data_IF_697888163100
#
_entry.id   IF_697888163100
#
_cell.length_a   1.000
_cell.length_b   1.000
_cell.length_c   1.000
_cell.angle_alpha   90.00
_cell.angle_beta   90.00
_cell.angle_gamma   90.00
#
_symmetry.space_group_name_H-M   'P 1'
#
loop_
_entity.id
_entity.type
_entity.pdbx_description
1 polymer ?
#
# COMPACT_ATOMS: atom_id res chain seq x y z
N UNK A 1 -26.11 2.30 20.96
CA UNK A 1 -24.95 2.02 19.93
C UNK A 1 -24.42 1.08 20.55
N UNK A 2 -24.00 -0.20 19.41
CA UNK A 2 -23.30 -1.04 19.75
C UNK A 2 -21.59 -1.27 19.12
N UNK A 3 -20.77 -1.37 19.57
CA UNK A 3 -19.41 -1.19 18.85
C UNK A 3 -19.43 -2.56 18.35
N UNK A 4 -18.91 -2.13 17.10
CA UNK A 4 -18.20 -3.53 16.40
C UNK A 4 -17.10 -3.93 16.84
N UNK A 5 -16.87 -5.17 16.52
CA UNK A 5 -15.83 -5.93 16.38
C UNK A 5 -14.59 -5.57 15.90
N UNK A 6 -13.66 -5.23 16.20
CA UNK A 6 -12.23 -5.05 14.79
C UNK A 6 -12.63 -6.06 13.88
N UNK A 7 -12.54 -5.42 12.49
CA UNK A 7 -12.03 -6.53 11.38
C UNK A 7 -10.60 -7.55 11.55
N UNK A 8 -10.66 -8.34 11.12
CA UNK A 8 -10.02 -9.15 10.57
C UNK A 8 -9.33 -8.29 9.02
N UNK A 9 -7.90 -8.33 9.39
CA UNK A 9 -7.41 -7.52 8.15
C UNK A 9 -5.83 -8.32 7.59
N UNK A 10 -5.49 -7.73 6.61
CA UNK A 10 -4.71 -8.41 6.01
C UNK A 10 -3.38 -7.17 5.88
N UNK A 11 -1.92 -7.81 6.22
CA UNK A 11 -0.96 -6.08 5.73
C UNK A 11 -0.43 -6.85 5.22
N UNK A 12 -0.04 -6.28 4.07
CA UNK A 12 0.89 -6.38 3.07
C UNK A 12 2.19 -5.14 3.06
N UNK A 13 3.33 -5.95 3.02
CA UNK A 13 4.56 -5.02 3.25
C UNK A 13 5.38 -5.25 2.18
N UNK A 14 5.38 -4.18 1.12
CA UNK A 14 6.16 -3.88 0.03
C UNK A 14 7.44 -3.18 -0.05
N UNK A 15 8.33 -4.01 -0.39
CA UNK A 15 10.39 -3.04 -0.12
C UNK A 15 10.64 -2.83 -1.50
N UNK A 16 9.67 -3.47 -2.61
CA UNK A 16 10.59 -3.38 -4.18
C UNK A 16 9.69 -2.41 -4.71
N UNK A 17 10.79 -1.59 -5.40
CA UNK A 17 9.93 -0.40 -6.60
C UNK A 17 10.01 -0.69 -7.83
N UNK A 18 9.89 0.33 -8.78
CA UNK A 18 9.94 0.16 -10.17
C UNK A 18 11.22 -1.07 -10.70
N UNK A 19 12.60 -1.14 -9.70
CA UNK A 19 13.40 -2.19 -10.14
C UNK A 19 12.99 -3.92 -10.04
N UNK A 20 11.35 -4.10 -9.70
CA UNK A 20 10.97 -5.41 -9.88
C UNK A 20 9.44 -5.10 -10.09
N UNK A 21 9.10 -5.31 -11.49
CA UNK A 21 8.05 -5.11 -11.82
C UNK A 21 6.96 -6.38 -11.81
N UNK A 22 7.53 -7.14 -11.41
CA UNK A 22 6.41 -8.44 -10.90
C UNK A 22 6.05 -8.71 -9.81
N UNK A 23 6.91 -8.37 -9.04
CA UNK A 23 6.65 -8.46 -7.32
C UNK A 23 5.83 -7.42 -7.12
N UNK A 24 5.94 -6.29 -7.32
CA UNK A 24 5.16 -4.88 -7.34
C UNK A 24 3.53 -5.19 -7.49
N UNK A 25 3.91 -5.72 -8.92
CA UNK A 25 2.57 -5.68 -9.81
C UNK A 25 1.66 -7.05 -8.38
N UNK A 26 2.29 -8.35 -8.44
CA UNK A 26 1.69 -8.73 -7.21
C UNK A 26 1.34 -8.88 -5.89
N UNK A 27 1.85 -7.60 -5.74
CA UNK A 27 1.01 -7.03 -4.37
C UNK A 27 0.61 -6.67 -4.39
N UNK A 28 0.49 -5.65 -5.54
CA UNK A 28 -1.07 -4.93 -5.78
C UNK A 28 -2.08 -5.87 -6.45
N UNK A 29 -1.79 -7.22 -6.90
CA UNK A 29 -2.81 -7.81 -6.87
C UNK A 29 -3.65 -8.47 -6.07
N UNK A 30 -2.78 -8.69 -4.83
CA UNK A 30 -2.92 -9.46 -3.55
C UNK A 30 -4.02 -8.25 -2.80
N UNK A 31 -3.56 -7.26 -2.89
CA UNK A 31 -4.30 -6.20 -1.86
C UNK A 31 -5.26 -6.17 -2.74
N UNK A 32 -5.66 -6.13 -4.33
CA UNK A 32 -7.35 -5.94 -4.64
C UNK A 32 -7.82 -7.36 -4.65
N UNK A 33 -7.48 -8.78 -4.35
CA UNK A 33 -7.99 -9.80 -4.70
C UNK A 33 -8.57 -9.94 -2.75
N UNK A 34 -7.86 -9.38 -1.62
CA UNK A 34 -8.10 -9.83 -0.50
C UNK A 34 -9.06 -8.27 0.29
N UNK A 35 -9.01 -7.39 -0.70
CA UNK A 35 -9.83 -6.22 0.00
C UNK A 35 -11.35 -6.56 -0.44
N UNK A 36 -11.66 -7.47 -1.20
CA UNK A 36 -12.98 -8.00 -1.08
C UNK A 36 -13.80 -8.38 -0.47
N UNK A 37 -13.29 -8.90 0.75
CA UNK A 37 -13.56 -10.14 1.90
C UNK A 37 -13.13 -9.03 3.12
N UNK A 38 -11.82 -8.46 3.21
CA UNK A 38 -11.11 -7.92 4.38
C UNK A 38 -10.27 -6.73 4.32
N UNK A 39 -10.03 -6.16 5.28
CA UNK A 39 -9.77 -4.89 5.29
C UNK A 39 -8.14 -5.28 4.83
N UNK A 40 -7.84 -4.29 4.00
CA UNK A 40 -6.44 -4.61 3.76
C UNK A 40 -5.52 -2.75 3.96
N UNK A 41 -4.03 -3.19 4.70
CA UNK A 41 -3.59 -2.15 4.64
C UNK A 41 -1.91 -2.77 3.76
N UNK A 42 -1.40 -1.83 3.10
CA UNK A 42 -0.44 -1.72 2.30
C UNK A 42 0.58 -0.63 2.93
N UNK A 43 1.92 -1.61 3.60
CA UNK A 43 2.70 -0.90 4.13
C UNK A 43 4.19 -0.68 2.78
N UNK A 44 4.65 -0.16 2.34
CA UNK A 44 5.77 0.28 1.79
C UNK A 44 6.91 1.50 2.13
N UNK A 45 7.62 1.08 1.59
CA UNK A 45 9.39 1.42 2.28
C UNK A 45 10.08 0.61 1.28
N UNK A 46 11.83 1.69 1.67
CA UNK A 46 12.31 0.98 0.91
C UNK A 46 12.30 1.62 -0.70
N UNK A 47 12.47 1.01 -1.35
CA UNK A 47 12.36 1.87 -2.82
C UNK A 47 10.49 1.67 -3.31
N UNK A 48 9.55 0.98 -2.55
CA UNK A 48 8.62 0.82 -3.05
C UNK A 48 7.58 2.32 -2.78
N UNK A 49 8.23 3.61 -2.01
CA UNK A 49 8.12 4.71 -1.85
C UNK A 49 8.24 5.60 -3.21
N UNK A 50 8.90 5.10 -4.20
CA UNK A 50 8.73 5.64 -5.52
C UNK A 50 7.28 5.19 -6.26
N UNK A 51 6.71 4.18 -5.80
CA UNK A 51 5.61 3.98 -6.44
C UNK A 51 4.14 5.17 -6.18
N UNK A 52 4.35 5.16 -5.23
CA UNK A 52 2.90 6.40 -4.66
C UNK A 52 3.31 7.98 -4.44
N UNK A 53 4.65 8.62 -5.14
CA UNK A 53 4.59 9.57 -5.38
C UNK A 53 4.02 10.21 -7.00
N UNK A 54 3.86 11.45 -7.09
CA UNK A 54 2.97 12.31 -7.86
C UNK A 54 3.36 11.81 -9.44
N UNK A 55 4.95 11.90 -9.35
CA UNK A 55 5.44 11.70 -10.33
C UNK A 55 6.20 10.42 -10.67
N UNK A 56 5.54 9.39 -9.93
CA UNK A 56 6.05 8.02 -10.10
C UNK A 56 5.78 7.40 -11.49
N UNK A 57 6.98 6.48 -11.79
CA UNK A 57 6.97 6.06 -13.15
C UNK A 57 5.64 4.70 -13.09
N UNK A 58 4.75 4.60 -14.36
CA UNK A 58 3.79 3.58 -14.40
C UNK A 58 4.50 2.12 -14.75
N UNK A 59 4.33 1.28 -13.40
CA UNK A 59 5.17 -0.03 -13.53
C UNK A 59 4.30 -1.34 -14.70
N UNK A 60 4.76 -1.54 -15.68
CA UNK A 60 4.05 -2.41 -16.18
C UNK A 60 4.35 -3.92 -16.63
N UNK A 61 3.91 -4.74 -17.09
CA UNK A 61 4.34 -6.34 -16.98
C UNK A 61 3.01 -7.05 -17.50
N UNK A 62 3.36 -7.70 -18.89
CA UNK A 62 2.30 -8.34 -19.24
C UNK A 62 1.46 -9.58 -18.42
N UNK A 63 0.20 -9.60 -18.21
CA UNK A 63 -0.86 -9.83 -17.77
C UNK A 63 -1.07 -9.58 -16.45
N UNK A 64 -0.95 -8.39 -16.52
CA UNK A 64 -1.00 -6.95 -15.28
C UNK A 64 -1.72 -6.28 -15.71
N UNK A 65 -2.76 -5.14 -14.65
CA UNK A 65 -2.89 -3.86 -14.97
C UNK A 65 -1.28 -2.89 -14.50
N UNK A 66 -1.60 -1.93 -15.07
CA UNK A 66 -0.38 -1.04 -14.67
C UNK A 66 0.07 -0.58 -13.52
N UNK A 67 0.50 -0.51 -12.03
CA UNK A 67 0.72 0.28 -11.26
C UNK A 67 -0.45 1.22 -10.59
N UNK A 68 -0.09 2.34 -11.87
CA UNK A 68 -0.84 3.57 -11.33
C UNK A 68 -2.65 3.51 -11.45
N UNK A 69 -2.94 2.11 -12.37
CA UNK A 69 -4.01 2.03 -12.31
C UNK A 69 -4.37 0.86 -11.45
N UNK A 70 -4.09 0.47 -11.06
CA UNK A 70 -3.96 -0.28 -9.94
C UNK A 70 -4.32 0.00 -8.07
N UNK A 71 -3.40 0.93 -7.84
CA UNK A 71 -2.88 1.80 -7.26
C UNK A 71 -4.51 2.83 -7.04
N UNK A 72 -4.83 3.73 -8.01
CA UNK A 72 -6.38 4.01 -8.16
C UNK A 72 -7.10 3.41 -7.96
N UNK A 73 -7.16 2.11 -8.51
CA UNK A 73 -8.43 1.32 -8.13
C UNK A 73 -8.41 0.59 -6.29
N UNK A 74 -7.09 0.71 -5.97
CA UNK A 74 -7.06 0.00 -4.41
C UNK A 74 -7.62 1.16 -3.57
N UNK A 75 -7.31 2.44 -3.77
CA UNK A 75 -7.37 3.41 -2.90
C UNK A 75 -9.02 3.93 -3.37
N UNK A 76 -9.99 3.70 -4.34
CA UNK A 76 -10.96 3.72 -4.23
C UNK A 76 -11.69 2.78 -3.66
N UNK A 77 -11.33 1.59 -3.65
CA UNK A 77 -11.96 0.33 -2.97
C UNK A 77 -11.42 0.61 -0.99
N UNK A 78 -10.80 1.42 -0.78
CA UNK A 78 -10.63 1.92 0.77
C UNK A 78 -9.50 1.01 1.35
N UNK A 79 -9.10 0.88 0.26
CA UNK A 79 -7.39 0.17 0.86
C UNK A 79 -6.62 1.05 1.35
N UNK A 80 -5.79 1.37 2.79
CA UNK A 80 -4.99 2.07 3.25
C UNK A 80 -3.57 1.69 2.68
N UNK A 81 -2.92 3.04 1.91
CA UNK A 81 -1.34 2.64 1.85
C UNK A 81 -0.75 3.90 2.35
N UNK A 82 0.01 3.08 3.10
CA UNK A 82 1.09 3.93 3.82
C UNK A 82 2.23 3.93 3.52
N UNK A 83 3.44 5.30 3.10
CA UNK A 83 4.64 5.13 2.70
C UNK A 83 5.39 5.30 4.30
N UNK A 84 6.48 4.93 4.34
CA UNK A 84 7.39 5.24 5.13
C UNK A 84 8.15 6.44 5.03
N UNK A 85 8.20 7.37 6.36
CA UNK A 85 8.36 8.44 6.09
C UNK A 85 9.92 8.55 6.05
N UNK A 86 10.75 7.57 6.75
CA UNK A 86 11.90 7.92 7.10
C UNK A 86 12.38 7.35 5.02
N UNK A 87 11.79 6.53 4.76
CA UNK A 87 12.15 5.77 3.49
C UNK A 87 12.08 6.51 1.99
N UNK A 88 10.66 7.48 2.72
CA UNK A 88 10.32 8.54 1.30
C UNK A 88 11.23 9.99 1.37
N UNK A 89 11.79 10.37 2.88
CA UNK A 89 12.89 11.22 2.87
C UNK A 89 14.31 10.64 2.14
N UNK A 90 14.24 9.36 2.29
CA UNK A 90 15.99 8.48 1.66
C UNK A 90 16.04 8.76 0.35
N UNK A 91 14.83 8.86 -0.02
CA UNK A 91 14.29 8.86 -1.69
C UNK A 91 14.59 10.28 -2.49
N UNK A 92 14.55 11.26 -1.45
CA UNK A 92 14.32 12.77 -1.66
C UNK A 92 12.99 13.80 -1.97
N UNK A 93 12.17 12.19 -1.42
CA UNK A 93 10.45 13.05 -1.42
C UNK A 93 10.10 13.64 -0.01
N UNK A 94 9.06 14.70 -0.12
CA UNK A 94 8.57 14.88 1.19
C UNK A 94 6.70 14.38 1.08
N UNK A 95 6.04 14.59 2.22
CA UNK A 95 4.89 14.46 2.09
C UNK A 95 4.25 14.62 1.29
N UNK A 96 4.43 15.85 0.78
CA UNK A 96 3.79 16.81 -0.28
C UNK A 96 3.94 16.17 -1.98
N UNK A 97 4.83 15.20 -1.74
CA UNK A 97 4.93 14.36 -2.90
C UNK A 97 4.54 13.29 -3.10
N UNK A 98 3.86 12.79 -1.87
CA UNK A 98 2.28 11.82 -2.10
C UNK A 98 1.27 11.97 -2.76
N UNK A 99 0.73 10.84 -3.92
CA UNK A 99 -0.15 10.88 -4.42
C UNK A 99 -1.42 11.15 -3.23
N UNK A 100 -2.42 12.05 -3.88
CA UNK A 100 -3.99 11.97 -3.03
C UNK A 100 -4.09 10.78 -2.59
N UNK A 101 -4.29 10.59 -1.31
CA UNK A 101 -4.83 9.19 -0.98
C UNK A 101 -4.07 8.50 -0.15
N UNK A 102 -2.13 8.61 -0.51
CA UNK A 102 -1.02 8.25 0.32
C UNK A 102 -1.54 8.66 1.57
N UNK A 103 -0.61 7.94 2.55
CA UNK A 103 -0.20 8.73 3.67
C UNK A 103 0.66 8.26 4.28
N UNK A 104 1.49 9.13 5.22
CA UNK A 104 2.37 8.58 5.96
C UNK A 104 1.97 7.40 6.83
N UNK A 105 3.35 6.67 6.66
CA UNK A 105 2.95 5.84 7.89
C UNK A 105 2.84 6.40 9.45
N UNK A 106 2.47 5.88 10.26
CA UNK A 106 2.71 6.17 11.55
C UNK A 106 1.95 5.31 12.32
N UNK A 107 2.74 5.28 13.29
CA UNK A 107 2.18 3.54 14.98
C UNK A 107 1.02 3.63 15.52
N UNK A 108 -0.23 5.06 16.08
CA UNK A 108 -1.07 4.81 15.26
C UNK A 108 -2.14 4.49 14.76
N UNK A 109 -2.32 4.56 13.51
CA UNK A 109 -3.16 4.00 12.52
C UNK A 109 -2.44 2.87 12.58
N UNK A 110 -1.11 2.47 12.30
CA UNK A 110 -0.59 0.84 12.22
C UNK A 110 -1.59 -0.15 13.58
N UNK A 111 -1.22 0.17 14.69
CA UNK A 111 -1.99 -0.02 15.89
C UNK A 111 -3.16 -0.61 15.63
N UNK A 112 -3.97 0.82 15.26
CA UNK A 112 -5.68 1.03 14.84
C UNK A 112 -6.05 -0.25 13.87
N UNK A 113 -5.22 -0.28 12.78
CA UNK A 113 -5.81 -1.49 11.72
C UNK A 113 -5.50 -3.45 12.15
N UNK A 114 -4.07 -3.07 13.23
CA UNK A 114 -3.74 -3.90 13.97
C UNK A 114 -4.84 -4.99 14.99
N UNK A 115 -5.77 -4.27 15.28
CA UNK A 115 -6.83 -4.50 16.09
C UNK A 115 -7.17 -6.26 16.11
N UNK A 116 -7.77 -6.44 14.59
CA UNK A 116 -8.26 -7.48 14.56
C UNK A 116 -7.38 -8.79 14.32
N UNK A 117 -7.76 -10.17 13.94
CA UNK A 117 -6.89 -11.25 13.60
C UNK A 117 -6.26 -10.33 12.17
N UNK A 118 -4.71 -10.47 12.05
CA UNK A 118 -3.69 -9.82 11.25
C UNK A 118 -3.10 -10.94 10.28
N UNK A 119 -3.19 -11.12 8.95
CA UNK A 119 -2.23 -11.86 7.99
C UNK A 119 -1.60 -10.61 7.63
N UNK A 120 -0.12 -11.30 7.20
CA UNK A 120 0.95 -10.28 7.14
C UNK A 120 1.28 -11.25 5.67
N UNK A 121 1.57 -10.37 4.77
CA UNK A 121 2.22 -11.26 3.64
C UNK A 121 3.43 -9.83 2.86
N UNK A 122 5.01 -10.37 3.05
CA UNK A 122 5.85 -9.30 2.43
C UNK A 122 5.91 -9.76 0.66
N UNK A 123 6.44 -8.65 -0.07
CA UNK A 123 6.99 -8.47 -0.95
C UNK A 123 8.09 -7.79 -1.52
#
# INVERSE_FOLDING_TARGET
MENAAPRDGMFIHLSNGPEDPHRVLMALKMAEVMSADKDVLMYLDIEAVRLVVKDAPDVSKEGFPSSLEQIKKLLEAGVIIQACPTCLKVAGYSESDLMDGVVLANKEKFFTFTQGKTLSIDY
#
